data_IF_974116174090
#
_entry.id   IF_974116174090
#
_cell.length_a   1.000
_cell.length_b   1.000
_cell.length_c   1.000
_cell.angle_alpha   90.00
_cell.angle_beta   90.00
_cell.angle_gamma   90.00
#
_symmetry.space_group_name_H-M   'P 1'
#
loop_
_entity.id
_entity.type
_entity.pdbx_description
1 polymer ?
#
# COMPACT_ATOMS: atom_id res chain seq x y z
N UNK A 1 53.24 -21.27 -10.82
CA UNK A 1 53.40 -20.59 -9.38
C UNK A 1 52.52 -19.54 -9.46
N UNK A 2 51.36 -19.46 -9.10
CA UNK A 2 50.25 -18.32 -8.84
C UNK A 2 50.09 -18.53 -7.16
N UNK A 3 49.91 -17.35 -7.26
CA UNK A 3 49.86 -17.17 -5.19
C UNK A 3 48.39 -16.98 -4.87
N UNK A 4 48.27 -18.18 -4.28
CA UNK A 4 47.00 -18.06 -3.46
C UNK A 4 46.91 -16.74 -2.58
N UNK A 5 46.42 -15.76 -2.43
CA UNK A 5 46.41 -14.80 -1.82
C UNK A 5 45.05 -15.36 -0.68
N UNK A 6 45.91 -15.72 0.29
CA UNK A 6 44.54 -16.12 1.47
C UNK A 6 44.43 -14.83 1.80
N UNK A 7 43.23 -14.04 1.54
CA UNK A 7 42.79 -12.99 2.28
C UNK A 7 42.98 -13.45 4.43
N UNK A 8 43.67 -12.88 4.49
CA UNK A 8 43.48 -12.76 6.34
C UNK A 8 42.79 -12.70 6.75
N UNK A 9 42.28 -13.65 7.40
CA UNK A 9 41.31 -13.94 8.78
C UNK A 9 41.08 -12.23 9.21
N UNK A 10 39.67 -10.96 9.37
CA UNK A 10 39.93 -9.85 10.06
C UNK A 10 39.93 -9.96 11.31
N UNK A 11 40.89 -9.55 12.00
CA UNK A 11 40.84 -9.23 13.66
C UNK A 11 40.03 -8.31 13.82
N UNK A 12 39.28 -8.59 15.02
CA UNK A 12 38.01 -7.83 15.51
C UNK A 12 38.29 -7.89 16.69
N UNK A 13 38.05 -6.64 17.33
CA UNK A 13 37.77 -6.74 18.92
C UNK A 13 36.09 -6.17 18.92
N UNK A 14 35.93 -6.86 19.82
CA UNK A 14 34.00 -6.46 20.70
C UNK A 14 34.00 -5.76 21.75
N UNK A 15 33.49 -4.42 21.48
CA UNK A 15 33.49 -3.67 23.11
C UNK A 15 32.13 -3.63 23.18
N UNK A 16 31.62 -4.28 24.20
CA UNK A 16 30.21 -4.58 24.45
C UNK A 16 29.96 -4.91 25.74
N UNK A 17 29.22 -3.88 26.64
CA UNK A 17 28.69 -4.63 28.27
C UNK A 17 27.97 -5.88 28.62
N UNK A 18 28.04 -6.96 29.18
CA UNK A 18 27.32 -8.39 28.83
C UNK A 18 25.88 -8.25 29.00
N UNK A 19 25.04 -8.51 28.02
CA UNK A 19 23.59 -9.06 27.79
C UNK A 19 23.83 -9.02 26.32
N UNK A 20 22.63 -9.25 26.11
CA UNK A 20 21.85 -9.49 24.67
C UNK A 20 22.75 -8.71 23.37
N UNK A 21 22.93 -7.84 23.62
CA UNK A 21 23.52 -7.27 22.26
C UNK A 21 24.70 -7.58 21.88
N UNK A 22 25.48 -8.03 22.91
CA UNK A 22 27.05 -8.67 23.52
C UNK A 22 26.84 -9.74 22.46
N UNK A 23 25.80 -10.50 22.60
CA UNK A 23 25.64 -11.76 22.08
C UNK A 23 25.20 -11.56 20.33
N UNK A 24 24.08 -10.67 20.00
CA UNK A 24 23.84 -10.66 19.07
C UNK A 24 24.88 -10.42 17.95
N UNK A 25 25.90 -9.33 18.84
CA UNK A 25 26.83 -9.06 17.75
C UNK A 25 27.93 -10.11 17.50
N UNK A 26 28.28 -10.85 18.93
CA UNK A 26 29.10 -12.48 18.89
C UNK A 26 29.18 -13.45 17.84
N UNK A 27 27.51 -13.57 17.81
CA UNK A 27 26.86 -14.03 16.96
C UNK A 27 27.02 -13.73 15.21
N UNK A 28 26.96 -12.67 15.14
CA UNK A 28 27.07 -11.69 13.58
C UNK A 28 28.36 -12.12 13.24
N UNK A 29 29.49 -11.90 14.35
CA UNK A 29 30.32 -11.78 13.82
C UNK A 29 31.07 -13.58 13.50
N UNK A 30 30.90 -14.24 14.76
CA UNK A 30 30.82 -15.47 14.08
C UNK A 30 30.52 -16.35 12.74
N UNK A 31 29.18 -15.43 12.23
CA UNK A 31 29.15 -15.99 10.84
C UNK A 31 29.88 -15.12 9.84
N UNK A 32 29.99 -14.03 10.04
CA UNK A 32 31.19 -13.63 9.66
C UNK A 32 32.75 -13.77 8.66
N UNK A 33 32.92 -15.10 9.66
CA UNK A 33 33.89 -15.84 9.88
C UNK A 33 35.63 -15.13 10.11
N UNK A 34 35.08 -14.41 11.27
CA UNK A 34 36.14 -13.12 11.75
C UNK A 34 37.11 -13.70 12.29
N UNK A 35 38.45 -13.34 13.26
CA UNK A 35 39.01 -13.47 14.09
C UNK A 35 38.62 -12.64 15.13
N UNK A 36 37.97 -13.05 16.76
CA UNK A 36 37.60 -12.29 17.47
C UNK A 36 38.53 -12.54 18.33
N UNK A 37 39.71 -11.31 18.23
CA UNK A 37 40.69 -11.08 19.29
C UNK A 37 40.76 -10.67 21.00
N UNK A 38 39.51 -10.01 20.83
CA UNK A 38 39.38 -9.71 22.04
C UNK A 38 37.98 -9.32 21.77
N UNK A 39 36.82 -9.44 23.43
CA UNK A 39 36.15 -9.43 23.92
C UNK A 39 35.23 -8.95 25.24
N UNK A 40 35.44 -7.37 25.49
CA UNK A 40 35.35 -7.13 26.54
C UNK A 40 34.49 -5.83 27.10
N UNK A 41 33.85 -5.71 28.64
CA UNK A 41 33.23 -4.53 28.82
C UNK A 41 34.40 -2.76 28.38
N UNK A 42 33.91 -1.98 27.59
CA UNK A 42 34.86 -0.90 27.78
C UNK A 42 34.52 -0.30 29.39
N UNK A 43 33.70 -0.41 29.74
CA UNK A 43 34.18 0.19 31.39
C UNK A 43 35.06 -0.59 32.00
N UNK A 44 35.33 -1.65 31.70
CA UNK A 44 36.24 -2.21 32.50
C UNK A 44 37.80 -2.24 31.99
N UNK A 45 37.65 -1.97 30.59
CA UNK A 45 39.09 -2.36 29.38
C UNK A 45 39.99 -1.56 29.76
N UNK A 46 41.14 -1.80 30.18
CA UNK A 46 42.62 -1.04 29.95
C UNK A 46 42.72 -0.56 28.57
N UNK A 47 43.26 0.66 28.35
CA UNK A 47 43.55 0.74 26.96
C UNK A 47 45.53 -0.07 26.48
N UNK A 48 45.52 -0.15 27.70
CA UNK A 48 47.13 -1.29 26.74
C UNK A 48 46.20 -2.55 26.17
N UNK A 49 45.29 -2.91 26.84
CA UNK A 49 44.88 -4.48 26.46
C UNK A 49 44.08 -4.41 24.87
N UNK A 50 43.47 -3.17 24.50
CA UNK A 50 42.90 -3.48 23.21
C UNK A 50 44.50 -2.88 22.16
N UNK A 51 45.40 -2.19 22.92
CA UNK A 51 46.28 -2.46 21.76
C UNK A 51 47.47 -3.57 21.74
N UNK A 52 47.63 -4.35 22.86
CA UNK A 52 48.44 -5.41 22.74
C UNK A 52 47.42 -6.66 21.96
N UNK A 53 46.19 -6.46 21.83
CA UNK A 53 45.39 -7.71 20.97
C UNK A 53 45.59 -7.18 19.72
N UNK A 54 46.14 -5.96 19.18
CA UNK A 54 45.91 -5.66 17.87
C UNK A 54 45.26 -5.97 16.56
N UNK A 55 43.87 -5.44 16.96
CA UNK A 55 42.92 -5.52 16.08
C UNK A 55 42.91 -4.51 15.27
N UNK A 56 42.51 -5.37 13.90
CA UNK A 56 42.28 -4.61 12.65
C UNK A 56 40.48 -3.80 12.79
N UNK A 57 39.59 -4.25 12.86
CA UNK A 57 38.69 -3.48 13.13
C UNK A 57 38.21 -3.71 14.83
N UNK A 58 37.62 -2.29 15.29
CA UNK A 58 36.46 -2.81 16.49
C UNK A 58 35.17 -2.41 16.57
N UNK A 59 34.10 -2.88 16.89
CA UNK A 59 32.90 -3.22 17.05
C UNK A 59 32.34 -2.65 18.19
N UNK A 60 31.92 -1.71 18.11
CA UNK A 60 31.65 -0.79 19.67
C UNK A 60 30.26 -0.76 19.59
N UNK A 61 29.24 -1.82 21.04
CA UNK A 61 27.46 -1.60 21.19
C UNK A 61 27.23 0.21 21.57
N UNK A 62 27.04 1.00 21.14
CA UNK A 62 26.82 1.95 21.43
C UNK A 62 25.96 2.21 22.79
N UNK A 63 25.99 2.74 24.10
CA UNK A 63 24.91 3.12 24.62
C UNK A 63 25.56 4.32 25.97
N UNK A 64 24.42 5.01 26.39
CA UNK A 64 24.93 5.92 27.16
C UNK A 64 25.70 5.53 28.12
N UNK A 65 25.48 4.57 28.80
CA UNK A 65 26.72 3.89 30.01
C UNK A 65 27.98 3.73 29.58
N UNK A 66 28.76 3.81 28.26
CA UNK A 66 29.79 3.30 28.09
C UNK A 66 30.58 4.76 27.74
N UNK A 67 29.97 6.25 27.44
CA UNK A 67 30.39 7.36 26.88
C UNK A 67 31.88 7.40 27.63
N UNK A 68 31.60 7.38 29.12
CA UNK A 68 32.92 8.14 30.09
C UNK A 68 33.92 6.99 29.40
N UNK A 69 33.83 5.85 29.31
CA UNK A 69 34.88 4.68 28.99
C UNK A 69 35.01 5.09 27.33
N UNK A 70 34.25 5.48 26.47
CA UNK A 70 35.29 5.62 25.28
C UNK A 70 35.68 6.85 25.00
N UNK A 71 35.65 7.92 26.27
CA UNK A 71 36.67 9.37 26.05
C UNK A 71 37.53 8.74 26.58
N UNK A 72 37.91 7.75 27.47
CA UNK A 72 38.79 7.03 28.51
C UNK A 72 39.67 6.13 27.27
N UNK A 73 39.47 5.60 26.38
CA UNK A 73 39.77 4.72 24.98
C UNK A 73 39.90 5.35 23.88
N UNK A 74 40.02 6.81 24.02
CA UNK A 74 39.79 7.38 22.52
C UNK A 74 41.54 7.05 21.93
N UNK A 75 42.45 7.36 23.08
CA UNK A 75 43.81 7.40 22.22
C UNK A 75 44.41 6.19 21.57
N UNK A 76 43.28 4.79 22.09
CA UNK A 76 43.81 3.68 21.69
C UNK A 76 42.87 3.34 20.52
N UNK A 77 41.60 3.63 20.40
CA UNK A 77 40.83 4.07 19.50
C UNK A 77 40.93 4.47 18.03
N UNK A 78 42.11 5.91 18.38
CA UNK A 78 42.65 6.85 17.57
C UNK A 78 44.12 6.11 16.75
N UNK A 79 44.26 4.96 16.83
CA UNK A 79 45.27 4.34 16.23
C UNK A 79 45.23 4.09 15.16
N UNK A 80 46.45 4.74 14.25
CA UNK A 80 46.54 4.65 12.82
C UNK A 80 46.14 3.19 12.34
N UNK A 81 45.33 3.04 11.15
CA UNK A 81 45.08 1.66 10.89
C UNK A 81 43.58 0.74 11.09
N UNK A 82 43.33 1.43 12.39
CA UNK A 82 42.16 0.90 13.15
C UNK A 82 41.24 1.09 12.45
N UNK A 83 39.99 0.35 12.27
CA UNK A 83 38.70 0.70 11.18
C UNK A 83 37.69 0.63 12.70
N UNK A 84 36.97 1.49 13.08
CA UNK A 84 35.73 1.57 13.63
C UNK A 84 34.54 1.22 13.15
N UNK A 85 33.37 0.45 13.93
CA UNK A 85 32.18 -0.08 13.77
C UNK A 85 31.86 0.20 14.98
N UNK A 86 30.63 0.93 14.76
CA UNK A 86 29.45 1.33 16.10
C UNK A 86 28.51 0.56 15.71
N UNK A 87 27.63 0.38 16.39
CA UNK A 87 26.05 -0.51 16.73
C UNK A 87 25.14 0.02 17.80
N UNK A 88 23.84 0.46 17.88
CA UNK A 88 23.20 0.82 18.92
C UNK A 88 22.95 -0.14 19.83
N UNK A 89 23.11 -0.25 20.96
CA UNK A 89 23.33 -1.66 22.09
C UNK A 89 21.62 -2.27 22.02
N UNK A 90 20.88 -0.93 22.17
CA UNK A 90 19.63 -1.35 22.34
C UNK A 90 19.38 -1.90 20.47
N UNK A 91 18.85 -1.63 19.70
CA UNK A 91 18.98 -2.09 18.22
C UNK A 91 19.59 -3.44 18.27
N UNK A 92 20.63 -3.39 18.52
CA UNK A 92 21.61 -5.09 18.64
C UNK A 92 20.75 -5.93 19.32
N UNK A 93 20.20 -5.57 20.08
CA UNK A 93 19.66 -6.47 21.39
C UNK A 93 18.14 -6.72 20.92
N UNK A 94 17.48 -6.41 19.83
CA UNK A 94 16.42 -6.38 19.39
C UNK A 94 15.96 -6.65 18.23
N UNK A 95 17.43 -7.42 17.61
CA UNK A 95 17.32 -7.86 16.23
C UNK A 95 17.07 -9.05 16.16
N UNK A 96 16.14 -9.43 14.72
CA UNK A 96 15.98 -10.81 15.17
C UNK A 96 15.71 -11.17 13.34
N UNK A 97 15.68 -12.39 13.20
CA UNK A 97 14.84 -13.02 11.88
C UNK A 97 15.39 -12.65 10.74
N UNK A 98 15.12 -12.05 9.42
CA UNK A 98 15.66 -11.57 8.37
C UNK A 98 16.42 -10.25 8.40
N UNK A 99 16.02 -9.11 9.82
CA UNK A 99 16.82 -8.48 9.88
C UNK A 99 18.03 -8.34 10.69
N UNK A 100 18.16 -9.40 11.35
CA UNK A 100 19.53 -9.63 11.49
C UNK A 100 20.72 -10.37 10.83
N UNK A 101 20.18 -11.00 9.95
CA UNK A 101 20.65 -12.30 8.59
C UNK A 101 21.25 -11.15 7.89
N UNK A 102 20.53 -9.59 7.59
CA UNK A 102 20.45 -8.92 6.26
C UNK A 102 21.84 -8.42 6.84
N UNK A 103 21.69 -7.81 8.21
CA UNK A 103 22.12 -6.75 8.80
C UNK A 103 24.33 -7.93 9.26
N UNK A 104 23.88 -8.92 9.56
CA UNK A 104 24.57 -9.63 9.85
C UNK A 104 25.71 -10.10 8.02
N UNK A 105 25.26 -9.90 7.15
CA UNK A 105 25.84 -9.62 6.00
C UNK A 105 26.67 -8.24 5.64
N UNK A 106 25.80 -7.58 5.82
CA UNK A 106 25.92 -6.16 5.87
C UNK A 106 27.65 -5.71 6.66
N UNK A 107 27.71 -6.27 7.57
CA UNK A 107 28.66 -6.04 8.83
C UNK A 107 29.86 -7.25 8.00
N UNK A 108 29.78 -8.15 7.49
CA UNK A 108 30.74 -9.31 6.94
C UNK A 108 31.56 -8.38 5.65
N UNK A 109 30.86 -8.09 5.05
CA UNK A 109 30.97 -7.40 4.08
C UNK A 109 31.92 -5.91 4.27
N UNK A 110 31.70 -5.14 5.04
CA UNK A 110 32.49 -4.19 5.59
C UNK A 110 33.74 -4.61 6.28
N UNK A 111 33.52 -5.82 6.93
CA UNK A 111 34.96 -6.07 7.52
C UNK A 111 36.14 -6.94 6.63
N UNK A 112 35.32 -7.11 5.56
CA UNK A 112 36.06 -8.21 4.71
C UNK A 112 36.56 -7.05 3.47
N UNK A 113 35.85 -5.54 3.38
CA UNK A 113 36.21 -4.70 2.65
C UNK A 113 35.34 -4.48 1.12
N UNK A 114 34.70 -5.64 1.12
CA UNK A 114 34.05 -5.61 -0.04
C UNK A 114 32.12 -5.47 0.02
N UNK A 115 31.53 -4.88 -0.92
CA UNK A 115 30.40 -4.52 -1.10
C UNK A 115 29.54 -5.47 -1.31
N UNK A 116 30.01 -6.95 -1.62
CA UNK A 116 29.01 -8.03 -1.89
C UNK A 116 28.23 -8.68 -0.35
N UNK A 117 27.04 -8.03 -0.80
CA UNK A 117 26.34 -8.19 0.55
C UNK A 117 24.93 -9.19 0.37
N UNK A 118 24.96 -9.46 -1.25
CA UNK A 118 23.66 -10.61 -1.82
C UNK A 118 23.76 -11.74 -0.83
N UNK A 119 22.09 -12.61 -1.02
CA UNK A 119 22.79 -14.04 -0.56
C UNK A 119 23.35 -14.84 -1.43
N UNK A 120 24.09 -16.42 -1.58
CA UNK A 120 25.04 -16.85 -2.50
C UNK A 120 23.81 -17.44 -3.65
N UNK A 121 24.01 -16.96 -4.93
CA UNK A 121 22.84 -17.52 -5.47
C UNK A 121 22.29 -15.96 -6.72
N UNK A 122 22.36 -14.95 -6.22
CA UNK A 122 22.01 -13.36 -6.47
C UNK A 122 22.61 -12.32 -6.63
N UNK A 123 24.03 -13.19 -6.89
CA UNK A 123 25.23 -12.33 -7.07
C UNK A 123 25.88 -11.79 -8.66
N UNK A 124 25.22 -12.68 -9.55
CA UNK A 124 25.73 -12.00 -11.19
C UNK A 124 24.87 -12.34 -12.02
N UNK A 125 23.47 -11.41 -12.04
CA UNK A 125 22.91 -11.45 -13.72
C UNK A 125 23.90 -10.29 -14.41
N UNK A 126 24.40 -10.93 -15.32
CA UNK A 126 25.65 -10.73 -16.48
C UNK A 126 24.92 -9.91 -16.63
N UNK A 127 25.23 -8.56 -16.63
CA UNK A 127 24.60 -7.45 -17.08
C UNK A 127 24.49 -7.25 -18.93
N UNK A 128 23.31 -7.42 -19.24
CA UNK A 128 23.03 -7.43 -20.67
C UNK A 128 23.35 -6.25 -21.64
N UNK A 129 24.86 -6.66 -22.18
CA UNK A 129 25.41 -5.64 -22.84
C UNK A 129 24.87 -6.04 -24.19
N UNK A 130 23.43 -5.26 -24.57
CA UNK A 130 22.87 -5.36 -26.17
C UNK A 130 23.77 -5.17 -27.20
N UNK A 131 23.97 -6.11 -27.53
CA UNK A 131 25.14 -6.03 -28.53
C UNK A 131 23.86 -5.40 -29.98
N UNK A 132 24.32 -4.50 -30.72
CA UNK A 132 23.38 -4.65 -31.65
C UNK A 132 23.50 -5.61 -32.98
N UNK A 133 22.45 -6.34 -32.98
CA UNK A 133 22.45 -7.43 -33.70
C UNK A 133 21.13 -8.40 -33.10
N UNK A 134 20.02 -8.70 -34.36
CA UNK A 134 19.18 -9.82 -34.22
C UNK A 134 19.94 -11.24 -33.53
N UNK A 135 19.65 -10.95 -32.00
CA UNK A 135 20.55 -12.44 -31.41
C UNK A 135 19.92 -13.40 -32.11
N UNK A 136 20.46 -14.88 -32.06
CA UNK A 136 20.46 -15.84 -32.30
C UNK A 136 19.00 -16.19 -31.52
N UNK A 137 17.79 -16.17 -32.00
CA UNK A 137 16.38 -16.67 -31.69
C UNK A 137 16.89 -18.28 -30.50
N UNK A 138 16.46 -18.09 -29.19
CA UNK A 138 16.85 -18.50 -28.36
C UNK A 138 15.94 -19.50 -28.95
N UNK A 139 16.36 -21.14 -28.87
CA UNK A 139 15.39 -22.51 -29.23
C UNK A 139 13.91 -21.85 -28.67
N UNK A 140 13.00 -22.25 -29.35
CA UNK A 140 11.92 -21.69 -28.24
C UNK A 140 11.44 -23.10 -27.45
N UNK A 141 11.38 -22.83 -25.83
CA UNK A 141 11.42 -23.30 -25.67
C UNK A 141 10.42 -24.43 -25.27
N UNK A 142 11.30 -25.68 -25.32
CA UNK A 142 10.34 -26.95 -26.11
C UNK A 142 9.31 -27.00 -24.82
N UNK A 143 8.14 -27.08 -24.61
CA UNK A 143 7.11 -27.21 -23.64
C UNK A 143 7.27 -28.14 -22.54
N UNK A 144 7.47 -29.49 -23.55
CA UNK A 144 8.06 -30.53 -22.98
C UNK A 144 9.27 -30.76 -22.05
N UNK A 145 10.33 -29.57 -22.00
CA UNK A 145 11.32 -29.03 -21.15
C UNK A 145 10.73 -28.96 -20.04
N UNK A 146 9.77 -28.15 -20.10
CA UNK A 146 8.93 -27.68 -18.13
C UNK A 146 7.84 -28.60 -18.52
N UNK A 147 7.42 -29.37 -18.58
CA UNK A 147 6.49 -30.40 -18.33
C UNK A 147 6.65 -31.11 -16.95
N UNK A 148 7.74 -31.65 -16.66
CA UNK A 148 8.37 -32.05 -15.29
C UNK A 148 8.73 -30.95 -14.24
N UNK A 149 8.51 -29.96 -14.46
CA UNK A 149 8.38 -28.89 -13.58
C UNK A 149 7.58 -28.87 -13.26
N UNK A 150 6.76 -28.77 -14.32
CA UNK A 150 4.87 -27.89 -14.14
C UNK A 150 4.11 -29.43 -13.13
N UNK A 151 4.48 -30.60 -13.56
CA UNK A 151 4.07 -31.72 -13.00
C UNK A 151 4.31 -31.74 -11.21
N UNK A 152 5.38 -31.28 -11.05
CA UNK A 152 6.20 -31.87 -10.13
C UNK A 152 5.02 -30.05 -9.15
N UNK A 153 5.10 -29.02 -10.14
CA UNK A 153 4.28 -27.72 -9.74
C UNK A 153 3.11 -28.45 -8.88
N UNK A 154 2.28 -28.68 -10.10
CA UNK A 154 1.07 -29.49 -9.44
C UNK A 154 0.98 -30.55 -8.43
N UNK A 155 1.60 -31.12 -8.44
CA UNK A 155 1.97 -32.13 -7.08
C UNK A 155 2.41 -31.24 -5.86
N UNK A 156 2.56 -30.10 -5.77
CA UNK A 156 3.19 -29.78 -4.53
C UNK A 156 1.99 -28.54 -4.38
N UNK A 157 1.02 -28.70 -5.30
CA UNK A 157 0.15 -27.75 -5.12
C UNK A 157 -1.43 -27.35 -3.83
N UNK A 158 -1.15 -28.74 -3.68
CA UNK A 158 -1.89 -29.04 -2.56
C UNK A 158 -1.56 -29.01 -1.01
N UNK A 159 -0.01 -29.25 -1.13
CA UNK A 159 0.60 -28.90 0.32
C UNK A 159 0.95 -27.42 0.25
N UNK A 160 0.74 -26.46 -0.46
CA UNK A 160 1.09 -25.17 -0.12
C UNK A 160 -0.56 -24.55 1.15
N UNK A 161 -0.15 -24.26 1.95
CA UNK A 161 -1.25 -23.79 2.68
C UNK A 161 -1.74 -22.49 1.79
N UNK A 162 -2.95 -22.84 1.62
CA UNK A 162 -3.98 -22.06 1.27
C UNK A 162 -4.76 -20.86 2.57
N UNK A 163 -4.61 -19.80 2.38
CA UNK A 163 -5.45 -19.34 3.65
C UNK A 163 -6.55 -19.39 3.86
N UNK A 164 -7.21 -20.02 4.85
CA UNK A 164 -8.39 -21.18 4.76
C UNK A 164 -9.89 -19.73 4.83
N UNK A 165 -9.61 -19.05 5.00
CA UNK A 165 -10.58 -17.71 4.68
C UNK A 165 -10.80 -17.01 3.42
N UNK A 166 -9.79 -17.23 2.48
CA UNK A 166 -9.95 -16.81 1.33
C UNK A 166 -10.73 -18.54 0.19
N UNK A 167 -11.72 -18.33 -0.19
CA UNK A 167 -12.35 -18.91 -1.16
C UNK A 167 -12.26 -17.91 -2.63
N UNK A 168 -11.20 -18.37 -3.95
CA UNK A 168 -11.42 -18.23 -4.71
C UNK A 168 -12.81 -17.51 -5.37
N UNK A 169 -13.47 -17.05 -6.27
CA UNK A 169 -14.46 -16.91 -6.79
C UNK A 169 -14.75 -17.85 -7.75
N UNK A 170 -15.96 -18.35 -8.05
CA UNK A 170 -16.06 -19.83 -8.96
C UNK A 170 -15.50 -19.72 -10.29
N UNK A 171 -15.87 -18.22 -10.98
CA UNK A 171 -15.80 -17.99 -12.06
C UNK A 171 -14.65 -17.60 -12.94
N UNK A 172 -13.10 -17.48 -11.68
CA UNK A 172 -12.07 -17.48 -11.74
C UNK A 172 -11.40 -19.06 -12.18
N UNK A 173 -11.66 -19.27 -13.59
CA UNK A 173 -11.18 -20.80 -14.46
C UNK A 173 -9.79 -21.00 -14.20
N UNK A 174 -8.97 -21.79 -13.87
CA UNK A 174 -7.49 -22.40 -14.56
C UNK A 174 -7.58 -21.47 -16.04
N UNK A 175 -6.90 -20.76 -16.11
CA UNK A 175 -6.63 -20.53 -17.92
C UNK A 175 -7.20 -21.87 -18.88
N UNK A 176 -8.46 -21.61 -19.30
CA UNK A 176 -8.25 -22.25 -20.90
C UNK A 176 -7.05 -22.68 -21.64
N UNK A 177 -6.85 -23.69 -21.98
CA UNK A 177 -5.69 -24.13 -22.68
C UNK A 177 -5.51 -23.20 -23.53
N UNK A 178 -4.03 -22.17 -23.68
CA UNK A 178 -3.86 -21.79 -25.29
C UNK A 178 -5.07 -22.15 -26.26
N UNK A 179 -5.09 -23.23 -26.63
CA UNK A 179 -5.70 -23.38 -27.96
C UNK A 179 -7.59 -23.58 -27.94
N UNK A 180 -8.03 -23.49 -26.68
CA UNK A 180 -9.54 -22.86 -26.53
C UNK A 180 -9.81 -21.67 -26.51
N UNK A 181 -8.62 -20.54 -26.21
CA UNK A 181 -8.77 -19.32 -25.90
C UNK A 181 -8.67 -18.94 -27.23
N UNK A 182 -7.64 -19.34 -27.82
CA UNK A 182 -7.55 -19.00 -29.24
C UNK A 182 -8.77 -19.41 -30.09
N UNK A 183 -8.92 -20.40 -29.73
CA UNK A 183 -10.63 -20.98 -30.97
C UNK A 183 -11.90 -20.00 -30.19
N UNK A 184 -12.31 -19.74 -29.06
CA UNK A 184 -13.26 -18.54 -28.59
C UNK A 184 -13.15 -17.49 -29.58
N UNK A 185 -11.66 -16.79 -30.02
CA UNK A 185 -11.20 -15.91 -30.37
C UNK A 185 -11.51 -16.07 -32.15
N UNK A 186 -11.41 -17.08 -32.08
CA UNK A 186 -11.70 -17.02 -33.50
C UNK A 186 -13.54 -16.95 -33.96
N UNK A 187 -13.22 -15.81 -35.06
CA UNK A 187 -14.19 -15.92 -35.69
C UNK A 187 -15.35 -16.71 -35.88
N UNK A 188 -16.60 -17.32 -35.97
CA UNK A 188 -16.92 -18.32 -36.43
C UNK A 188 -17.51 -18.14 -37.71
N UNK A 189 -17.08 -17.98 -39.11
CA UNK A 189 -17.46 -17.85 -40.39
C UNK A 189 -18.93 -18.53 -40.84
N UNK A 190 -19.41 -18.13 -40.71
CA UNK A 190 -21.13 -18.72 -41.04
C UNK A 190 -20.79 -19.49 -42.37
N UNK A 191 -20.70 -20.70 -42.27
CA UNK A 191 -20.98 -21.73 -43.01
C UNK A 191 -22.04 -21.55 -44.03
N UNK A 192 -20.98 -21.06 -45.38
CA UNK A 192 -22.14 -20.83 -46.76
C UNK A 192 -23.25 -20.86 -47.01
N UNK A 193 -23.87 -20.12 -46.52
CA UNK A 193 -25.59 -20.04 -46.53
C UNK A 193 -25.72 -20.60 -48.12
N UNK A 194 -26.44 -21.59 -48.53
CA UNK A 194 -26.64 -21.89 -49.97
C UNK A 194 -27.33 -20.08 -50.44
N UNK A 195 -27.32 -20.10 -51.98
CA UNK A 195 -27.70 -18.70 -52.96
C UNK A 195 -28.91 -18.68 -52.64
N UNK A 196 -29.06 -17.25 -51.60
CA UNK A 196 -30.60 -16.35 -51.42
C UNK A 196 -30.75 -15.56 -52.69
N UNK A 197 -31.45 -16.15 -53.73
CA UNK A 197 -31.97 -14.78 -54.86
C UNK A 197 -32.17 -13.58 -54.01
N UNK A 198 -31.32 -12.79 -54.81
CA UNK A 198 -31.27 -11.00 -55.40
C UNK A 198 -32.30 -10.47 -55.43
N UNK A 199 -33.22 -9.83 -54.68
CA UNK A 199 -34.53 -9.13 -55.03
C UNK A 199 -34.06 -7.47 -54.38
N UNK A 200 -35.02 -6.41 -55.14
CA UNK A 200 -33.80 -4.97 -55.23
C UNK A 200 -33.73 -3.88 -54.45
N UNK A 201 -32.73 -3.35 -54.22
CA UNK A 201 -32.81 -1.95 -53.34
C UNK A 201 -33.24 -1.08 -53.40
N UNK A 202 -33.63 -0.26 -52.24
CA UNK A 202 -33.82 1.40 -52.09
C UNK A 202 -32.60 2.01 -52.69
N UNK A 203 -33.42 3.38 -52.68
CA UNK A 203 -32.39 3.77 -53.19
C UNK A 203 -31.86 4.90 -51.99
N UNK A 204 -30.29 5.53 -52.19
CA UNK A 204 -29.55 6.01 -51.31
C UNK A 204 -29.98 7.73 -50.90
N UNK A 205 -29.65 8.01 -49.45
CA UNK A 205 -29.61 9.32 -49.12
C UNK A 205 -28.26 9.83 -49.05
N UNK A 206 -27.86 10.52 -49.64
CA UNK A 206 -26.55 11.46 -49.59
C UNK A 206 -25.76 11.48 -47.71
N UNK A 207 -24.81 11.01 -47.29
CA UNK A 207 -24.43 12.04 -46.07
C UNK A 207 -23.61 13.03 -45.84
N UNK A 208 -24.56 13.69 -45.05
CA UNK A 208 -23.27 15.71 -44.45
C UNK A 208 -22.16 14.60 -44.07
N UNK A 209 -21.18 15.83 -44.34
CA UNK A 209 -19.78 15.47 -44.06
C UNK A 209 -19.79 16.22 -42.59
N UNK A 210 -18.50 15.66 -42.05
CA UNK A 210 -18.36 16.14 -40.66
C UNK A 210 -18.00 17.67 -40.75
N UNK A 211 -18.17 18.68 -40.21
CA UNK A 211 -17.40 19.98 -40.01
C UNK A 211 -16.44 19.97 -38.96
N UNK A 212 -15.39 20.19 -39.13
CA UNK A 212 -13.91 20.59 -38.17
C UNK A 212 -14.15 21.72 -37.43
N UNK A 213 -14.39 21.93 -36.18
CA UNK A 213 -14.18 22.87 -35.16
C UNK A 213 -12.92 23.22 -34.82
N UNK A 214 -12.17 24.04 -35.54
CA UNK A 214 -10.84 24.47 -34.73
C UNK A 214 -10.87 26.16 -34.86
N UNK A 215 -11.55 26.95 -33.46
CA UNK A 215 -10.76 28.12 -33.35
C UNK A 215 -10.65 28.42 -31.42
N UNK A 216 -9.66 28.46 -31.04
CA UNK A 216 -9.29 28.38 -28.94
C UNK A 216 -8.90 29.64 -29.66
N UNK A 217 -9.87 31.33 -29.87
CA UNK A 217 -9.45 32.81 -29.37
C UNK A 217 -10.29 33.35 -29.71
N UNK A 218 -11.60 33.27 -28.25
CA UNK A 218 -12.37 34.54 -28.05
C UNK A 218 -12.24 34.37 -26.57
N UNK A 219 -11.41 34.44 -25.24
CA UNK A 219 -11.52 34.74 -24.24
C UNK A 219 -10.92 36.01 -24.30
N UNK A 220 -11.57 37.13 -24.18
CA UNK A 220 -11.43 38.50 -23.52
C UNK A 220 -11.82 39.35 -22.60
N UNK A 221 -11.42 39.22 -21.35
CA UNK A 221 -11.70 40.20 -20.31
C UNK A 221 -12.13 41.42 -20.08
N UNK A 222 -13.13 41.76 -19.36
CA UNK A 222 -13.35 43.17 -19.48
C UNK A 222 -13.38 43.08 -17.62
N UNK A 223 -12.52 44.28 -16.85
CA UNK A 223 -12.88 44.63 -15.67
C UNK A 223 -13.65 45.60 -15.32
N UNK A 224 -14.09 45.80 -14.14
CA UNK A 224 -14.76 47.03 -13.68
C UNK A 224 -14.92 48.25 -13.65
N UNK A 225 -15.78 48.70 -13.59
CA UNK A 225 -16.06 49.84 -12.45
C UNK A 225 -16.59 51.76 -13.28
N UNK A 226 -17.75 52.13 -12.74
CA UNK A 226 -18.36 53.42 -12.28
C UNK A 226 -18.74 54.46 -13.65
N UNK A 227 -19.56 55.53 -13.88
CA UNK A 227 -20.40 56.04 -12.80
C UNK A 227 -21.67 56.32 -12.95
N UNK A 228 -22.53 56.36 -12.65
CA UNK A 228 -23.96 57.38 -12.04
C UNK A 228 -24.46 57.89 -13.83
N UNK A 229 -25.99 58.55 -13.31
CA UNK A 229 -27.13 58.27 -12.13
C UNK A 229 -28.21 57.83 -12.34
N UNK A 230 -29.06 57.95 -11.53
CA UNK A 230 -30.48 57.37 -11.21
C UNK A 230 -31.59 58.33 -11.56
N UNK A 231 -32.84 57.61 -11.88
CA UNK A 231 -34.15 58.65 -11.75
C UNK A 231 -34.86 57.58 -11.37
N UNK A 232 -35.48 58.13 -9.94
CA UNK A 232 -36.55 57.98 -8.86
C UNK A 232 -37.74 57.32 -9.63
N UNK A 233 -38.69 56.49 -9.30
CA UNK A 233 -40.32 56.55 -8.88
C UNK A 233 -40.46 55.41 -7.57
N UNK A 234 -41.13 56.62 -6.94
CA UNK A 234 -41.54 56.36 -5.61
C UNK A 234 -43.26 55.09 -5.50
N UNK A 235 -42.58 54.41 -5.02
CA UNK A 235 -43.88 53.35 -3.89
C UNK A 235 -43.83 53.12 -2.66
N UNK A 236 -44.52 54.11 -2.04
CA UNK A 236 -45.27 53.37 -0.84
C UNK A 236 -44.77 52.48 -0.11
N UNK A 237 -44.50 51.71 1.20
CA UNK A 237 -44.13 51.47 2.17
C UNK A 237 -45.61 50.90 2.46
N UNK A 238 -46.04 49.10 2.46
CA UNK A 238 -46.96 48.47 2.86
C UNK A 238 -45.99 47.34 3.61
N UNK A 239 -46.32 47.42 4.74
CA UNK A 239 -46.08 46.50 5.74
C UNK A 239 -47.12 45.01 5.16
N UNK A 240 -46.01 44.15 4.49
CA UNK A 240 -46.74 42.92 4.16
C UNK A 240 -46.55 41.69 5.16
N UNK A 241 -47.23 41.23 5.71
CA UNK A 241 -47.21 40.14 6.82
C UNK A 241 -46.19 38.79 6.30
N UNK A 242 -45.39 38.42 6.94
CA UNK A 242 -44.65 36.88 6.27
C UNK A 242 -45.87 35.84 6.61
N UNK A 243 -45.83 35.37 5.56
CA UNK A 243 -46.76 34.14 5.07
C UNK A 243 -45.94 33.33 7.03
N UNK A 244 -47.34 32.92 7.68
CA UNK A 244 -46.96 32.71 8.77
C UNK A 244 -47.53 30.66 8.31
N UNK A 245 -46.22 30.17 7.79
CA UNK A 245 -46.64 28.76 7.00
C UNK A 245 -47.29 27.56 8.63
N UNK A 246 -47.86 27.39 7.97
CA UNK A 246 -48.50 26.17 9.10
C UNK A 246 -47.77 25.06 8.98
N UNK A 247 -46.85 24.32 10.06
CA UNK A 247 -45.83 23.81 10.37
C UNK A 247 -46.72 22.04 11.17
N UNK A 248 -48.07 22.67 11.43
CA UNK A 248 -48.75 21.63 12.01
C UNK A 248 -49.06 20.60 11.02
N UNK A 249 -48.59 20.13 9.97
CA UNK A 249 -48.57 19.29 8.90
C UNK A 249 -48.08 19.22 8.39
N UNK A 250 -46.82 19.26 8.79
CA UNK A 250 -45.85 18.86 8.06
C UNK A 250 -44.98 17.48 8.80
N UNK A 251 -45.57 16.52 7.98
CA UNK A 251 -44.67 15.15 8.47
C UNK A 251 -43.22 15.21 8.03
N UNK A 252 -42.39 14.61 8.09
CA UNK A 252 -41.32 15.01 7.39
C UNK A 252 -41.84 12.98 6.42
N UNK A 253 -41.22 13.43 5.50
CA UNK A 253 -41.34 12.18 4.68
C UNK A 253 -39.82 11.91 4.40
N UNK A 254 -39.46 10.73 4.75
CA UNK A 254 -37.63 10.19 4.59
C UNK A 254 -37.62 10.64 2.90
N UNK A 255 -36.69 11.61 2.48
CA UNK A 255 -36.43 11.87 1.20
C UNK A 255 -35.63 10.83 0.61
N UNK A 256 -35.59 10.21 1.38
CA UNK A 256 -34.89 8.49 0.70
C UNK A 256 -35.97 7.56 0.02
N UNK A 257 -37.31 7.64 -0.19
CA UNK A 257 -38.08 7.23 -0.71
C UNK A 257 -37.96 7.18 -2.35
N UNK A 258 -37.61 8.35 -2.62
CA UNK A 258 -37.28 9.34 -4.17
C UNK A 258 -35.98 9.08 -4.30
N UNK A 259 -34.89 8.98 -3.56
CA UNK A 259 -33.31 8.84 -3.98
C UNK A 259 -33.30 7.48 -5.12
N UNK A 260 -32.32 7.61 -6.29
CA UNK A 260 -31.84 6.83 -7.04
C UNK A 260 -31.33 5.33 -5.97
N UNK A 261 -31.93 4.41 -6.72
CA UNK A 261 -30.85 2.95 -5.75
C UNK A 261 -29.52 3.53 -5.60
N UNK A 262 -28.96 3.50 -4.42
CA UNK A 262 -27.50 3.67 -3.75
C UNK A 262 -26.97 4.66 -3.74
N UNK A 263 -28.15 5.71 -3.61
CA UNK A 263 -27.71 7.30 -3.23
C UNK A 263 -27.17 7.23 -1.60
N UNK A 264 -27.43 6.35 -0.88
CA UNK A 264 -26.84 6.07 0.67
C UNK A 264 -25.54 4.93 0.51
N UNK A 265 -25.63 4.57 -0.25
CA UNK A 265 -23.97 3.36 -0.33
C UNK A 265 -22.84 4.45 -0.31
N UNK A 266 -22.81 5.00 0.69
CA UNK A 266 -21.46 5.12 1.17
C UNK A 266 -20.94 4.33 2.07
N UNK A 267 -19.06 4.75 2.25
CA UNK A 267 -18.38 3.47 2.86
C UNK A 267 -17.30 4.36 2.94
N UNK A 268 -16.44 4.46 4.06
CA UNK A 268 -14.75 4.47 4.32
C UNK A 268 -14.24 3.65 3.61
N UNK A 269 -13.32 4.13 2.99
CA UNK A 269 -12.59 3.30 2.11
C UNK A 269 -11.48 3.57 2.33
N UNK A 270 -10.40 2.62 3.30
CA UNK A 270 -9.23 2.87 2.91
C UNK A 270 -8.04 2.14 2.38
N UNK A 271 -6.93 2.44 1.71
CA UNK A 271 -5.97 1.91 0.78
C UNK A 271 -4.80 2.37 1.78
N UNK A 272 -3.45 1.25 1.15
CA UNK A 272 -2.46 0.46 1.39
C UNK A 272 -1.98 0.05 0.87
N UNK A 273 -0.32 0.11 1.21
CA UNK A 273 0.52 -1.11 0.80
C UNK A 273 1.64 -1.68 1.89
N UNK A 274 2.88 -1.63 1.25
CA UNK A 274 3.95 -1.92 1.82
C UNK A 274 3.99 -0.59 3.28
N UNK A 275 4.31 -1.12 4.27
CA UNK A 275 4.46 -0.26 5.20
C UNK A 275 2.88 0.14 5.73
N UNK A 276 1.94 -0.25 5.22
CA UNK A 276 0.60 -0.01 5.56
C UNK A 276 -0.10 -0.94 6.82
N UNK A 277 0.03 -1.57 7.02
CA UNK A 277 -0.28 -2.43 8.41
C UNK A 277 -0.55 -1.87 9.36
N UNK A 278 0.93 -0.97 9.83
CA UNK A 278 1.05 -0.70 10.96
C UNK A 278 0.20 1.02 10.96
N UNK A 279 0.18 1.25 10.12
CA UNK A 279 -0.95 2.88 9.84
C UNK A 279 -2.30 2.35 9.63
N UNK A 280 -2.54 1.23 9.40
CA UNK A 280 -4.08 1.00 9.01
C UNK A 280 -4.34 0.20 10.82
N UNK A 281 -3.34 -0.23 11.35
CA UNK A 281 -3.55 -1.07 12.76
C UNK A 281 -3.78 0.98 13.81
N UNK A 282 -2.88 1.30 12.91
CA UNK A 282 -3.10 2.94 14.57
C UNK A 282 -4.67 4.01 14.07
N UNK A 283 -4.85 3.40 12.58
CA UNK A 283 -6.51 4.14 12.11
C UNK A 283 -7.52 3.28 12.65
N UNK A 284 -7.33 2.25 13.01
CA UNK A 284 -8.44 1.16 13.29
C UNK A 284 -8.71 1.55 14.61
N UNK A 285 -7.39 0.86 15.74
CA UNK A 285 -7.62 1.22 16.67
C UNK A 285 -7.84 2.28 17.70
N UNK A 286 -8.14 3.70 16.62
CA UNK A 286 -8.48 5.07 17.07
C UNK A 286 -9.87 5.11 16.56
N UNK A 287 -10.43 4.53 15.95
CA UNK A 287 -12.31 4.27 15.91
C UNK A 287 -12.87 4.42 16.56
N UNK A 288 -14.00 4.69 16.56
CA UNK A 288 -14.83 4.29 17.54
C UNK A 288 -15.70 2.98 17.80
N UNK A 289 -16.41 2.37 18.25
CA UNK A 289 -17.39 0.56 18.46
C UNK A 289 -18.16 0.64 17.86
N UNK A 290 -18.88 1.87 17.15
CA UNK A 290 -19.71 2.10 16.19
C UNK A 290 -19.45 3.38 15.45
N UNK A 291 -20.04 2.77 13.85
CA UNK A 291 -20.28 3.83 12.58
C UNK A 291 -21.01 3.62 11.69
N UNK A 292 -21.62 4.61 11.29
CA UNK A 292 -22.84 4.52 10.89
C UNK A 292 -22.60 4.44 9.05
N UNK A 293 -21.26 3.71 8.80
CA UNK A 293 -20.78 3.34 7.45
C UNK A 293 -20.13 2.07 7.74
N UNK A 294 -19.83 1.43 6.37
CA UNK A 294 -18.93 0.27 6.38
C UNK A 294 -17.47 0.53 6.19
N UNK A 295 -16.50 0.16 6.85
CA UNK A 295 -15.21 0.10 6.49
C UNK A 295 -14.67 -0.75 5.30
N UNK A 296 -13.94 -0.27 4.40
CA UNK A 296 -13.35 -1.01 3.46
C UNK A 296 -12.03 -1.03 3.55
N UNK A 297 -11.53 -2.20 3.64
CA UNK A 297 -9.57 -2.15 3.27
C UNK A 297 -9.58 -3.06 2.22
N UNK A 298 -8.65 -1.85 1.59
CA UNK A 298 -8.62 -2.85 0.24
C UNK A 298 -6.29 -2.52 0.73
N UNK A 299 -5.65 -3.58 0.29
CA UNK A 299 -4.39 -3.31 0.75
C UNK A 299 -3.81 -4.63 0.15
N UNK A 300 -2.84 -4.15 -1.12
CA UNK A 300 -2.36 -5.44 -1.88
C UNK A 300 -1.13 -6.18 -0.76
N UNK A 301 -1.58 -7.70 -1.05
CA UNK A 301 -0.94 -8.33 -0.09
C UNK A 301 -0.54 -9.55 -0.88
N UNK A 302 0.91 -9.96 -1.04
CA UNK A 302 1.35 -11.15 -2.07
C UNK A 302 0.66 -12.14 -1.05
N UNK A 303 0.10 -13.21 -2.26
CA UNK A 303 -0.01 -14.82 -1.86
C UNK A 303 -1.30 -14.74 -0.84
N UNK A 304 -1.98 -14.00 -0.81
CA UNK A 304 -3.47 -14.44 -0.24
C UNK A 304 -3.52 -14.53 1.29
N UNK A 305 -2.57 -13.58 2.23
CA UNK A 305 -2.19 -13.53 3.46
C UNK A 305 -3.24 -12.18 4.04
N UNK A 306 -4.98 -12.18 3.25
CA UNK A 306 -5.90 -11.30 3.89
C UNK A 306 -6.21 -11.99 4.94
N UNK A 307 -6.29 -13.29 5.20
CA UNK A 307 -6.68 -14.01 6.79
C UNK A 307 -5.89 -13.57 7.80
N UNK A 308 -4.53 -13.21 7.76
CA UNK A 308 -3.71 -12.86 8.53
C UNK A 308 -4.22 -11.49 8.97
N UNK A 309 -4.72 -10.52 7.95
CA UNK A 309 -4.55 -9.48 8.16
C UNK A 309 -5.85 -9.14 9.14
N UNK A 310 -6.69 -10.31 8.81
CA UNK A 310 -7.81 -9.79 9.29
C UNK A 310 -7.70 -10.39 10.87
N UNK A 311 -6.90 -11.47 11.45
CA UNK A 311 -6.75 -11.88 12.26
C UNK A 311 -5.90 -10.57 13.22
N UNK A 312 -4.91 -10.24 12.31
CA UNK A 312 -4.14 -8.93 13.23
C UNK A 312 -4.90 -7.79 13.54
N UNK A 313 -5.80 -7.12 12.35
CA UNK A 313 -6.64 -6.16 12.71
C UNK A 313 -7.68 -6.34 13.63
N UNK A 314 -8.74 -7.52 13.85
CA UNK A 314 -9.52 -7.98 15.01
C UNK A 314 -8.88 -7.74 15.86
N UNK A 315 -7.49 -7.57 16.41
CA UNK A 315 -7.15 -7.93 18.06
C UNK A 315 -6.89 -5.95 18.67
N UNK A 316 -6.84 -5.65 17.48
CA UNK A 316 -6.59 -3.77 17.59
C UNK A 316 -7.97 -2.95 17.67
N UNK A 317 -8.77 -3.88 16.69
CA UNK A 317 -10.31 -3.10 16.17
C UNK A 317 -11.20 -3.02 16.80
N UNK A 318 -12.02 -2.05 17.73
CA UNK A 318 -13.01 -1.89 18.41
C UNK A 318 -14.58 -2.75 17.08
N UNK A 319 -14.00 -2.07 16.07
CA UNK A 319 -15.46 -2.75 14.85
C UNK A 319 -14.97 -4.51 14.83
N UNK A 320 -15.75 -4.99 14.24
CA UNK A 320 -15.80 -6.51 14.05
C UNK A 320 -14.70 -6.43 12.70
N UNK A 321 -14.26 -6.95 12.37
CA UNK A 321 -12.86 -7.23 11.07
C UNK A 321 -13.67 -8.56 10.34
N UNK A 322 -13.35 -8.78 9.29
CA UNK A 322 -13.84 -9.60 8.49
C UNK A 322 -13.07 -9.65 6.81
N UNK A 323 -13.36 -10.59 6.23
CA UNK A 323 -13.31 -10.61 5.20
C UNK A 323 -13.93 -10.34 4.07
N UNK A 324 -14.42 -9.98 2.90
CA UNK A 324 -15.59 -9.47 2.01
C UNK A 324 -15.52 -10.68 1.47
N UNK A 325 -16.97 -10.89 0.57
CA UNK A 325 -16.82 -12.29 0.44
C UNK A 325 -18.04 -11.96 -0.65
N UNK A 326 -17.89 -12.30 -1.98
CA UNK A 326 -18.62 -11.22 -3.03
C UNK A 326 -20.08 -12.12 -2.77
N UNK A 327 -21.06 -11.11 -3.05
CA UNK A 327 -22.13 -10.87 -2.86
C UNK A 327 -22.98 -10.86 -1.56
N UNK A 328 -22.36 -10.64 -0.65
CA UNK A 328 -22.38 -10.18 0.71
C UNK A 328 -22.82 -8.34 0.79
N UNK A 329 -23.65 -8.41 1.82
CA UNK A 329 -23.71 -6.69 1.74
C UNK A 329 -22.35 -6.21 2.93
N UNK A 330 -21.91 -5.11 2.08
CA UNK A 330 -21.45 -4.28 3.42
C UNK A 330 -21.79 -3.84 4.52
N UNK A 331 -22.26 -3.87 5.55
CA UNK A 331 -22.52 -3.90 6.75
C UNK A 331 -21.62 -2.45 7.45
N UNK A 332 -22.53 -1.53 8.11
CA UNK A 332 -22.14 -0.35 8.70
C UNK A 332 -21.61 -0.80 9.68
N UNK A 333 -20.71 0.04 10.61
CA UNK A 333 -20.18 -0.69 11.94
C UNK A 333 -18.93 -2.06 11.51
N UNK A 334 -18.91 -2.47 10.64
CA UNK A 334 -18.08 -3.75 10.35
C UNK A 334 -16.85 -3.08 9.74
N UNK A 335 -15.58 -3.94 9.47
CA UNK A 335 -14.57 -3.30 8.61
C UNK A 335 -14.25 -4.54 8.03
N UNK A 336 -14.24 -4.57 6.85
CA UNK A 336 -14.61 -5.92 5.53
C UNK A 336 -12.62 -5.59 4.54
N UNK A 337 -12.25 -6.23 4.95
CA UNK A 337 -10.88 -6.47 4.09
C UNK A 337 -11.29 -7.03 2.81
N UNK A 338 -11.20 -6.08 1.86
CA UNK A 338 -11.03 -7.06 0.33
C UNK A 338 -9.61 -7.19 -0.11
N UNK A 339 -9.78 -8.70 -0.65
CA UNK A 339 -8.69 -8.77 -2.19
C UNK A 339 -8.62 -8.01 -2.94
N UNK A 340 -7.63 -8.73 -3.63
CA UNK A 340 -7.09 -8.12 -4.87
C UNK A 340 -8.52 -8.15 -6.19
N UNK A 341 -8.91 -9.18 -6.22
CA UNK A 341 -9.85 -9.58 -6.98
C UNK A 341 -11.54 -9.49 -6.44
N UNK A 342 -11.87 -8.24 -5.39
CA UNK A 342 -12.60 -8.06 -4.56
C UNK A 342 -13.46 -6.58 -4.98
N UNK A 343 -14.56 -6.48 -5.21
CA UNK A 343 -14.59 -5.09 -5.83
C UNK A 343 -16.30 -4.99 -4.99
N UNK A 344 -17.01 -3.67 -5.14
CA UNK A 344 -18.01 -3.13 -5.06
C UNK A 344 -19.02 -2.61 -5.67
N UNK A 345 -20.17 -3.01 -5.60
CA UNK A 345 -21.35 -2.22 -6.53
C UNK A 345 -22.64 -1.48 -5.53
N UNK A 346 -23.44 -0.66 -5.70
CA UNK A 346 -24.02 -0.02 -5.37
C UNK A 346 -25.76 -0.36 -5.53
N UNK A 347 -26.18 -0.78 -4.37
CA UNK A 347 -27.44 -1.34 -4.94
C UNK A 347 -28.75 -0.54 -4.17
N UNK A 348 -29.96 -0.73 -4.44
CA UNK A 348 -31.35 -0.03 -3.54
C UNK A 348 -30.74 0.10 -2.28
N UNK A 349 -30.43 -0.86 -1.37
CA UNK A 349 -30.45 -1.33 -0.31
C UNK A 349 -28.86 -1.14 0.51
N UNK A 350 -28.57 -0.87 0.22
CA UNK A 350 -26.85 -0.45 0.27
C UNK A 350 -25.36 -0.88 -0.96
N UNK A 351 -24.70 -1.21 -0.08
CA UNK A 351 -23.47 -1.65 -0.94
C UNK A 351 -22.73 -3.08 -0.83
N UNK A 352 -22.40 -3.77 -1.99
CA UNK A 352 -22.42 -5.39 -1.86
C UNK A 352 -21.33 -5.64 -2.11
N UNK A 353 -20.44 -6.41 -2.07
CA UNK A 353 -19.79 -7.16 -2.88
C UNK A 353 -19.75 -7.90 -3.63
N UNK A 354 -18.79 -7.60 -4.84
CA UNK A 354 -18.95 -8.52 -5.75
C UNK A 354 -16.86 -8.93 -6.49
N UNK A 355 -17.20 -10.30 -7.52
CA UNK A 355 -16.04 -10.51 -7.73
C UNK A 355 -15.54 -9.61 -8.74
N UNK A 356 -14.17 -9.15 -9.21
CA UNK A 356 -13.83 -8.04 -10.04
C UNK A 356 -12.16 -8.33 -10.39
N UNK A 357 -11.96 -8.55 -11.13
CA UNK A 357 -10.60 -9.20 -11.77
C UNK A 357 -9.14 -7.87 -11.25
N UNK A 358 -9.99 -6.74 -11.45
CA UNK A 358 -9.37 -5.24 -10.80
C UNK A 358 -9.96 -5.08 -9.67
N UNK A 359 -10.50 -5.73 -9.29
CA UNK A 359 -10.39 -5.19 -7.48
C UNK A 359 -11.68 -3.84 -7.25
N UNK A 360 -11.09 -2.90 -6.22
CA UNK A 360 -12.43 -1.89 -5.77
C UNK A 360 -12.19 -0.73 -7.11
N UNK A 361 -13.11 -0.70 -7.61
CA UNK A 361 -13.45 0.86 -8.64
C UNK A 361 -13.74 1.75 -7.48
N UNK A 362 -13.34 2.78 -7.60
CA UNK A 362 -13.09 4.07 -6.60
C UNK A 362 -14.81 4.41 -6.84
N UNK A 363 -14.78 4.61 -7.98
CA UNK A 363 -15.78 5.21 -8.56
C UNK A 363 -17.53 4.80 -9.01
N UNK A 364 -17.77 3.33 -8.11
CA UNK A 364 -18.76 3.03 -7.39
C UNK A 364 -19.17 3.20 -5.93
N UNK A 365 -18.47 4.05 -5.70
CA UNK A 365 -18.58 5.02 -4.25
C UNK A 365 -19.21 6.01 -4.08
N UNK A 366 -20.65 6.29 -3.53
CA UNK A 366 -21.37 7.49 -3.46
C UNK A 366 -20.88 8.67 -2.85
N UNK A 367 -20.20 9.40 -3.84
CA UNK A 367 -19.23 10.53 -3.50
C UNK A 367 -19.86 11.37 -2.01
N UNK A 368 -20.90 11.54 -2.11
CA UNK A 368 -21.63 12.32 -0.83
C UNK A 368 -21.41 11.95 0.62
N UNK A 369 -21.56 10.51 0.58
CA UNK A 369 -21.37 9.66 1.33
C UNK A 369 -20.40 8.89 2.10
N UNK A 370 -18.95 9.58 1.20
CA UNK A 370 -17.79 8.21 1.29
C UNK A 370 -17.10 9.34 1.38
N UNK A 371 -15.93 8.38 2.20
CA UNK A 371 -14.47 8.73 2.64
C UNK A 371 -13.24 7.91 1.64
N UNK A 372 -12.11 8.43 1.66
CA UNK A 372 -11.39 8.18 1.13
C UNK A 372 -9.96 8.54 1.92
N UNK A 373 -8.94 7.34 2.65
CA UNK A 373 -8.38 7.42 3.40
C UNK A 373 -7.17 6.61 2.65
N UNK A 374 -6.30 7.52 2.22
CA UNK A 374 -4.46 6.86 1.45
C UNK A 374 -3.55 6.95 2.47
N UNK A 375 -3.50 5.65 3.10
CA UNK A 375 -1.93 5.32 3.96
C UNK A 375 -0.48 5.02 3.25
N UNK A 376 0.41 4.61 3.57
CA UNK A 376 1.60 4.22 3.74
C UNK A 376 1.54 3.24 2.85
N UNK A 377 1.82 3.41 1.57
CA UNK A 377 2.08 2.23 0.46
C UNK A 377 0.97 2.34 -0.48
N UNK A 378 -0.05 3.02 -0.35
CA UNK A 378 -1.18 3.06 -1.28
C UNK A 378 -0.92 2.99 -2.90
N UNK A 379 -1.41 1.95 -3.20
CA UNK A 379 -1.35 2.57 -5.27
C UNK A 379 -1.51 3.67 -5.51
N UNK A 380 -0.34 4.40 -6.49
CA UNK A 380 -0.76 5.56 -7.31
C UNK A 380 -1.85 5.76 -8.32
N UNK A 381 -1.99 4.49 -8.79
CA UNK A 381 -3.10 4.29 -9.27
C UNK A 381 -4.42 4.72 -9.15
N UNK A 382 -4.50 4.92 -7.29
CA UNK A 382 -5.92 4.94 -7.23
C UNK A 382 -5.72 6.78 -6.94
N UNK A 383 -4.83 7.69 -7.10
CA UNK A 383 -4.75 9.15 -6.58
C UNK A 383 -5.64 9.73 -7.80
N UNK A 384 -5.60 9.63 -8.87
CA UNK A 384 -6.68 10.24 -10.09
C UNK A 384 -8.02 9.62 -9.90
N UNK A 385 -8.83 9.20 -9.54
CA UNK A 385 -9.97 8.51 -8.90
C UNK A 385 -10.38 8.72 -7.88
N UNK A 386 -9.38 8.69 -6.39
CA UNK A 386 -9.56 9.51 -5.23
C UNK A 386 -9.70 11.05 -5.44
N UNK A 387 -9.31 11.60 -6.20
CA UNK A 387 -9.22 13.20 -6.40
C UNK A 387 -10.63 13.67 -7.48
N UNK A 388 -10.65 12.94 -8.42
CA UNK A 388 -12.06 12.89 -9.03
C UNK A 388 -13.41 12.30 -8.00
N UNK A 389 -13.45 11.52 -7.07
CA UNK A 389 -14.60 11.30 -6.24
C UNK A 389 -14.34 12.85 -5.30
N UNK A 390 -12.93 13.20 -4.62
CA UNK A 390 -13.44 14.41 -4.26
C UNK A 390 -14.03 15.89 -4.88
N UNK A 391 -13.69 15.74 -6.06
CA UNK A 391 -14.00 16.76 -6.68
C UNK A 391 -15.82 16.73 -6.63
N UNK A 392 -16.43 15.55 -7.02
CA UNK A 392 -17.31 14.91 -6.61
C UNK A 392 -17.90 15.50 -5.27
N UNK A 393 -17.56 15.75 -3.74
CA UNK A 393 -17.73 15.79 -2.60
C UNK A 393 -17.30 14.70 -1.66
N UNK A 394 -16.85 14.05 -2.09
CA UNK A 394 -16.48 13.07 -0.87
C UNK A 394 -14.99 13.41 -0.41
N UNK A 395 -14.97 12.99 1.12
CA UNK A 395 -13.99 13.77 2.06
C UNK A 395 -12.39 12.47 1.38
N UNK A 396 -11.45 12.94 0.91
CA UNK A 396 -10.06 12.57 0.69
C UNK A 396 -9.06 12.79 1.46
N UNK A 397 -8.22 12.14 2.13
CA UNK A 397 -7.14 12.60 2.92
C UNK A 397 -6.08 11.57 3.11
N UNK A 398 -4.94 11.39 3.34
CA UNK A 398 -3.47 11.26 2.98
C UNK A 398 -2.88 11.19 4.03
N UNK A 399 -1.94 10.20 4.60
CA UNK A 399 -1.68 10.04 5.88
C UNK A 399 -0.25 11.16 5.62
N UNK A 400 0.10 11.41 6.81
CA UNK A 400 1.41 12.36 7.30
C UNK A 400 1.81 11.74 8.36
N UNK A 401 3.39 12.38 8.82
CA UNK A 401 3.93 12.15 9.40
C UNK A 401 4.70 10.58 9.92
N UNK A 402 5.04 10.03 11.18
CA UNK A 402 5.77 9.62 11.42
C UNK A 402 5.06 7.88 11.03
N UNK A 403 6.02 7.30 10.47
CA UNK A 403 5.38 6.22 10.29
C UNK A 403 4.55 5.72 8.68
N UNK A 404 4.87 6.86 8.42
CA UNK A 404 4.30 6.75 6.52
C UNK A 404 5.88 6.33 5.70
N UNK A 405 5.81 5.19 5.88
CA UNK A 405 7.17 4.77 5.61
C UNK A 405 7.10 4.64 3.77
N UNK A 406 6.48 4.38 2.85
CA UNK A 406 6.07 4.63 1.44
C UNK A 406 5.07 5.97 0.98
N UNK A 407 5.53 7.28 0.92
CA UNK A 407 4.17 8.72 1.35
C UNK A 407 4.17 9.02 0.12
N UNK A 408 3.93 7.95 -1.38
CA UNK A 408 3.83 8.09 -2.93
C UNK A 408 2.14 9.25 -2.85
N UNK A 409 1.56 8.11 -2.61
CA UNK A 409 0.24 8.63 -2.90
C UNK A 409 -0.06 9.24 -2.28
N UNK A 410 -0.43 9.15 -0.17
CA UNK A 410 -0.83 9.81 0.69
C UNK A 410 -0.20 11.59 0.09
N UNK A 411 1.07 11.47 -0.01
CA UNK A 411 1.75 13.27 -0.81
C UNK A 411 1.35 13.65 -1.76
N UNK A 412 1.19 12.96 -3.37
CA UNK A 412 0.31 13.36 -3.94
C UNK A 412 -1.31 13.88 -3.63
N UNK A 413 -2.15 13.26 -3.32
CA UNK A 413 -3.80 13.98 -2.26
C UNK A 413 -3.35 14.95 -1.63
N UNK A 414 -2.55 15.22 -0.75
CA UNK A 414 -2.04 16.51 0.13
C UNK A 414 -1.65 17.16 -0.74
N UNK A 415 -0.76 17.34 -1.94
CA UNK A 415 -0.24 18.25 -2.68
C UNK A 415 -1.46 18.91 -3.20
N UNK A 416 -1.85 18.24 -3.89
CA UNK A 416 -3.87 18.17 -4.51
C UNK A 416 -4.37 19.15 -3.43
N UNK A 417 -4.63 19.71 -2.28
CA UNK A 417 -5.08 20.32 -1.77
C UNK A 417 -6.06 19.34 -0.36
N UNK A 418 -6.28 18.08 -0.49
CA UNK A 418 -6.54 17.42 0.28
C UNK A 418 -6.36 17.22 1.98
N UNK A 419 -7.11 16.57 2.83
CA UNK A 419 -6.71 16.66 4.06
C UNK A 419 -5.16 15.86 4.17
N UNK A 420 -4.64 16.30 5.27
CA UNK A 420 -3.15 15.06 6.02
C UNK A 420 -3.47 15.22 7.06
N UNK A 421 -3.30 14.13 7.86
CA UNK A 421 -3.29 14.15 8.70
C UNK A 421 -2.54 12.23 9.67
N UNK A 422 -1.98 11.88 10.53
CA UNK A 422 -1.44 11.19 10.80
C UNK A 422 -2.78 9.88 11.09
N UNK A 423 -2.41 9.00 11.47
CA UNK A 423 -3.74 7.55 11.45
C UNK A 423 -5.11 8.17 12.42
N UNK A 424 -4.22 8.31 13.59
CA UNK A 424 -5.16 8.79 14.50
C UNK A 424 -6.30 9.79 14.55
N UNK A 425 -5.36 10.79 14.12
CA UNK A 425 -6.27 12.27 13.81
C UNK A 425 -7.12 11.96 12.80
N UNK A 426 -7.09 11.07 11.60
CA UNK A 426 -7.87 11.08 10.18
C UNK A 426 -9.07 10.09 11.09
N UNK A 427 -8.51 9.16 12.17
CA UNK A 427 -9.47 8.58 12.60
C UNK A 427 -10.64 9.58 13.79
N UNK A 428 -9.82 10.48 14.62
CA UNK A 428 -10.72 11.19 15.18
C UNK A 428 -11.81 12.02 13.98
N UNK A 429 -11.45 12.39 12.84
CA UNK A 429 -12.29 12.88 12.01
C UNK A 429 -13.41 12.05 11.18
N UNK A 430 -13.10 10.91 10.95
CA UNK A 430 -14.28 9.89 10.93
C UNK A 430 -14.80 9.88 11.74
N UNK A 431 -14.80 9.82 12.96
CA UNK A 431 -15.46 9.86 14.28
C UNK A 431 -16.58 10.88 14.13
N UNK A 432 -15.93 12.11 14.47
CA UNK A 432 -16.63 13.24 14.26
C UNK A 432 -17.64 12.98 12.93
N UNK A 433 -17.36 12.66 11.99
CA UNK A 433 -18.76 12.34 10.78
C UNK A 433 -19.24 11.64 10.50
N UNK A 434 -19.07 10.28 11.47
CA UNK A 434 -20.02 9.03 11.24
C UNK A 434 -19.70 8.16 12.35
N UNK A 435 -19.19 8.24 13.64
CA UNK A 435 -19.03 8.01 15.20
C UNK A 435 -20.84 8.15 15.67
N UNK A 436 -21.19 6.63 15.91
CA UNK A 436 -22.30 6.55 16.65
C UNK A 436 -22.07 6.48 18.37
N UNK A 437 -22.73 7.19 18.66
CA UNK A 437 -22.59 7.40 20.06
C UNK A 437 -23.22 5.95 20.95
N UNK A 438 -22.35 5.45 21.76
CA UNK A 438 -22.85 4.02 23.11
C UNK A 438 -24.51 4.87 23.89
N UNK A 439 -25.37 5.26 23.12
CA UNK A 439 -26.43 5.45 23.66
C UNK A 439 -26.44 3.87 25.19
N UNK A 440 -26.05 4.39 26.31
CA UNK A 440 -26.32 3.64 27.01
C UNK A 440 -27.91 3.58 27.80
N UNK A 441 -28.72 2.75 27.27
CA UNK A 441 -30.33 2.68 28.03
C UNK A 441 -29.95 1.07 28.23
N UNK A 442 -29.08 1.14 29.22
CA UNK A 442 -29.80 0.61 30.61
C UNK A 442 -30.59 0.84 31.24
N UNK A 443 -32.08 -0.27 30.76
CA UNK A 443 -33.02 -0.40 31.41
C UNK A 443 -33.43 -0.82 32.61
#
# INVERSE_FOLDING_TARGET
>A
MSVSDLDPVPAVALLARPGAARERLREALAHADVQIVLEDDPMTLEPQALHDARPQFVVIALEAAIEDALERLEPALSAPGLTLVFDEAELAARRDGWEAQRWGRHLAAKLHGHQQVLPPGAEDEPALQLEPGLPSTPPVPKETALQTHLEQARSWADDVPADGLYSPPAHLHEPVALEQALAALQPVLPETAAPVQAAPEPPLVPAAAPSVFTDHTAWSLVDEASDAPAVASAATSTESAEPAFDTGHLSLVDLDAAAPAGSRSGALLVLAGIGGPDALRRLLAALPSGLAVPVLVHMRLDGGRYGNLVKQMARVSPLPVQLAEAGQRATAGEVHVLADDIGVHAAADGLYFQSEAQGISIAALSAEHSALVLLSGADLAHVGPALDLAAAGAWVAGQVGEGCYDPAAATAVVAAGMVAGEPQELAQVIAARWGLDDDGDAA
#
